data_IF_710102134458
#
_entry.id   IF_710102134458
#
_cell.length_a   1.000
_cell.length_b   1.000
_cell.length_c   1.000
_cell.angle_alpha   90.00
_cell.angle_beta   90.00
_cell.angle_gamma   90.00
#
_symmetry.space_group_name_H-M   'P 1'
#
loop_
_entity.id
_entity.type
_entity.pdbx_description
1 polymer ?
#
# COMPACT_ATOMS: atom_id res chain seq x y z
N UNK A 1 -14.90 -38.74 -41.13
CA UNK A 1 -14.56 -39.82 -40.42
C UNK A 1 -13.59 -39.75 -39.44
N UNK A 2 -13.22 -39.36 -38.32
CA UNK A 2 -12.28 -39.05 -37.44
C UNK A 2 -11.61 -40.90 -37.55
N UNK A 3 -10.46 -41.29 -37.89
CA UNK A 3 -9.96 -42.07 -37.46
C UNK A 3 -9.38 -42.27 -35.93
N UNK A 4 -10.56 -43.08 -35.07
CA UNK A 4 -9.58 -43.53 -33.60
C UNK A 4 -8.13 -44.04 -33.98
N UNK A 5 -7.22 -44.18 -33.81
CA UNK A 5 -5.75 -44.27 -33.50
C UNK A 5 -5.67 -44.86 -31.77
N UNK A 6 -6.18 -45.99 -31.99
CA UNK A 6 -6.49 -46.38 -30.36
C UNK A 6 -6.87 -47.91 -30.36
N UNK A 7 -5.95 -48.90 -29.41
CA UNK A 7 -5.83 -49.79 -29.41
C UNK A 7 -5.83 -51.07 -29.79
N UNK A 8 -4.81 -51.41 -30.59
CA UNK A 8 -4.08 -53.17 -30.96
C UNK A 8 -2.58 -53.48 -30.85
N UNK A 9 -2.41 -52.87 -29.76
CA UNK A 9 -0.47 -53.64 -29.74
C UNK A 9 -0.76 -53.83 -28.25
N UNK A 10 -0.28 -55.11 -28.36
CA UNK A 10 0.00 -55.68 -26.62
C UNK A 10 0.64 -55.12 -26.00
N UNK A 11 0.70 -55.02 -24.33
CA UNK A 11 1.51 -55.08 -23.40
C UNK A 11 2.51 -55.58 -23.58
N UNK A 12 3.83 -54.78 -24.17
CA UNK A 12 5.05 -55.26 -24.02
C UNK A 12 5.27 -55.38 -22.47
N UNK A 13 6.33 -56.38 -22.25
CA UNK A 13 6.84 -57.10 -20.75
C UNK A 13 8.39 -56.14 -20.80
N UNK A 14 8.10 -55.00 -20.08
CA UNK A 14 9.48 -54.04 -19.85
C UNK A 14 10.85 -54.52 -18.91
N UNK A 15 10.81 -55.72 -18.87
CA UNK A 15 11.76 -56.30 -18.44
C UNK A 15 12.95 -57.64 -19.46
N UNK A 16 11.70 -57.37 -20.99
CA UNK A 16 12.21 -58.11 -22.28
C UNK A 16 14.32 -57.16 -22.26
N UNK A 17 14.93 -58.08 -22.25
CA UNK A 17 16.40 -57.50 -22.51
C UNK A 17 16.77 -57.29 -24.03
N UNK A 18 15.90 -57.53 -24.82
CA UNK A 18 15.58 -56.80 -26.22
C UNK A 18 15.17 -55.73 -26.56
N UNK A 19 14.54 -54.66 -25.36
CA UNK A 19 13.73 -53.50 -25.40
C UNK A 19 15.29 -52.82 -25.69
N UNK A 20 14.99 -51.67 -26.13
CA UNK A 20 15.56 -50.56 -25.67
C UNK A 20 15.39 -49.64 -24.81
N UNK A 21 15.84 -48.64 -24.38
CA UNK A 21 15.99 -48.00 -23.33
C UNK A 21 14.28 -47.10 -23.68
N UNK A 22 14.64 -46.36 -25.54
CA UNK A 22 13.20 -45.60 -25.91
C UNK A 22 11.86 -46.15 -26.25
N UNK A 23 12.10 -47.75 -26.04
CA UNK A 23 10.83 -48.32 -26.24
C UNK A 23 10.61 -49.04 -24.83
N UNK A 24 11.24 -48.51 -24.30
CA UNK A 24 10.77 -48.86 -22.53
C UNK A 24 9.93 -47.19 -22.49
N UNK A 25 10.75 -46.27 -22.57
CA UNK A 25 9.67 -44.89 -22.44
C UNK A 25 8.63 -44.57 -23.10
N UNK A 26 8.67 -45.16 -24.52
CA UNK A 26 7.02 -45.67 -25.28
C UNK A 26 6.29 -46.05 -24.41
N UNK A 27 6.58 -47.07 -23.79
CA UNK A 27 5.46 -47.99 -23.28
C UNK A 27 5.02 -47.48 -22.07
N UNK A 28 6.22 -46.55 -21.21
CA UNK A 28 5.59 -45.85 -20.02
C UNK A 28 4.44 -44.60 -20.45
N UNK A 29 4.57 -44.15 -21.67
CA UNK A 29 3.74 -42.90 -22.29
C UNK A 29 2.62 -43.32 -22.59
N UNK A 30 2.47 -44.41 -22.83
CA UNK A 30 1.52 -45.27 -23.75
C UNK A 30 0.78 -45.69 -22.69
N UNK A 31 0.67 -46.15 -21.37
CA UNK A 31 0.23 -46.33 -20.66
C UNK A 31 -0.67 -45.02 -19.88
N UNK A 32 -0.33 -44.17 -19.78
CA UNK A 32 -0.87 -42.70 -19.92
C UNK A 32 -1.39 -41.94 -20.80
N UNK A 33 -1.61 -42.66 -22.06
CA UNK A 33 -2.30 -42.17 -23.24
C UNK A 33 -1.98 -41.01 -23.89
N UNK A 34 -0.29 -41.18 -24.04
CA UNK A 34 0.48 -40.35 -24.63
C UNK A 34 1.44 -41.46 -25.35
N UNK A 35 1.42 -40.64 -27.30
CA UNK A 35 1.70 -41.00 -27.87
C UNK A 35 2.88 -40.26 -28.55
N UNK A 36 4.02 -40.45 -29.04
CA UNK A 36 5.24 -40.09 -29.43
C UNK A 36 4.79 -39.88 -31.26
N UNK A 37 4.67 -38.78 -31.56
CA UNK A 37 4.42 -38.69 -32.80
C UNK A 37 5.75 -38.61 -33.89
N UNK A 38 6.58 -37.46 -33.13
CA UNK A 38 7.93 -37.41 -33.61
C UNK A 38 9.03 -37.19 -32.56
N UNK A 39 9.86 -37.53 -32.84
CA UNK A 39 11.07 -37.63 -32.17
C UNK A 39 12.45 -37.63 -32.89
N UNK A 40 12.44 -36.42 -33.26
CA UNK A 40 13.82 -36.18 -34.30
C UNK A 40 14.99 -35.24 -33.37
N UNK A 41 16.33 -35.41 -33.78
CA UNK A 41 17.69 -34.46 -33.81
C UNK A 41 17.58 -33.44 -34.69
N UNK A 42 18.04 -32.48 -33.90
CA UNK A 42 18.43 -31.23 -34.74
C UNK A 42 19.56 -31.32 -35.27
N UNK A 43 20.17 -32.59 -34.93
CA UNK A 43 21.35 -32.57 -36.38
C UNK A 43 21.60 -34.06 -36.66
N UNK A 44 21.88 -34.18 -37.95
CA UNK A 44 22.43 -35.42 -39.06
C UNK A 44 23.16 -35.84 -38.43
N UNK A 45 22.94 -37.41 -37.43
CA UNK A 45 24.16 -37.68 -36.72
C UNK A 45 25.13 -37.20 -36.05
N UNK A 46 25.98 -37.67 -34.97
CA UNK A 46 26.82 -37.27 -34.16
C UNK A 46 27.75 -36.60 -34.56
N UNK A 47 28.32 -35.67 -33.83
CA UNK A 47 29.39 -34.98 -33.74
C UNK A 47 30.10 -33.88 -34.78
N UNK A 48 28.48 -33.68 -35.72
CA UNK A 48 28.99 -32.60 -36.83
C UNK A 48 29.19 -31.34 -36.86
N UNK A 49 29.82 -31.39 -37.84
CA UNK A 49 30.51 -29.31 -37.26
C UNK A 49 29.34 -28.24 -37.33
N UNK A 50 28.20 -28.81 -37.74
CA UNK A 50 27.07 -27.53 -37.02
C UNK A 50 26.95 -27.74 -35.77
N UNK A 51 26.77 -28.82 -34.94
CA UNK A 51 26.15 -29.26 -34.05
C UNK A 51 27.71 -28.38 -33.32
N UNK A 52 28.62 -28.71 -32.83
CA UNK A 52 29.71 -28.05 -32.36
C UNK A 52 29.71 -26.62 -32.51
N UNK A 53 29.72 -25.80 -33.59
CA UNK A 53 29.60 -24.61 -33.90
C UNK A 53 28.07 -24.19 -32.59
N UNK A 54 26.99 -24.80 -32.64
CA UNK A 54 26.29 -24.10 -31.60
C UNK A 54 26.34 -24.47 -29.78
N UNK A 55 26.55 -25.88 -29.99
CA UNK A 55 27.50 -25.83 -28.94
C UNK A 55 28.62 -24.81 -28.20
N UNK A 56 29.73 -24.24 -29.27
CA UNK A 56 30.31 -23.20 -28.38
C UNK A 56 29.51 -22.44 -28.19
N UNK A 57 28.77 -22.10 -29.04
CA UNK A 57 27.60 -20.27 -28.73
C UNK A 57 26.78 -20.33 -27.48
N UNK A 58 26.09 -21.72 -27.60
CA UNK A 58 25.40 -21.77 -26.18
C UNK A 58 27.01 -22.08 -24.91
N UNK A 59 27.57 -22.42 -25.22
CA UNK A 59 28.68 -22.48 -23.93
C UNK A 59 29.26 -21.35 -23.80
N UNK A 60 29.32 -19.94 -24.59
CA UNK A 60 29.97 -19.02 -24.48
C UNK A 60 29.21 -18.21 -23.66
N UNK A 61 27.47 -18.43 -23.89
CA UNK A 61 26.61 -17.48 -22.88
C UNK A 61 26.72 -18.17 -21.83
N UNK A 62 26.42 -19.54 -21.64
CA UNK A 62 26.55 -19.79 -20.10
C UNK A 62 27.63 -19.31 -19.32
N UNK A 63 29.18 -19.17 -20.06
CA UNK A 63 30.74 -18.60 -19.44
C UNK A 63 30.32 -16.72 -19.33
N UNK A 64 29.70 -16.20 -20.31
CA UNK A 64 29.52 -15.26 -20.48
C UNK A 64 28.45 -14.91 -19.02
N UNK A 65 27.16 -15.45 -18.89
CA UNK A 65 26.50 -15.15 -17.73
C UNK A 65 27.03 -15.48 -16.18
N UNK A 66 27.82 -16.54 -16.43
CA UNK A 66 28.78 -17.16 -14.66
C UNK A 66 29.93 -15.95 -14.68
N UNK A 67 30.48 -15.00 -15.70
CA UNK A 67 31.64 -13.95 -15.99
C UNK A 67 30.68 -12.78 -14.81
N UNK A 68 29.58 -12.51 -15.82
CA UNK A 68 28.73 -11.54 -14.85
C UNK A 68 28.36 -11.82 -13.65
N UNK A 69 27.81 -12.68 -13.39
CA UNK A 69 27.78 -13.48 -11.92
C UNK A 69 28.89 -13.13 -10.79
N UNK A 70 30.17 -13.57 -11.31
CA UNK A 70 31.33 -13.19 -10.79
C UNK A 70 31.46 -11.52 -10.79
N UNK A 71 31.47 -10.85 -11.96
CA UNK A 71 31.31 -9.06 -11.62
C UNK A 71 30.87 -8.76 -10.61
N UNK A 72 29.10 -9.32 -10.23
CA UNK A 72 28.34 -9.00 -9.25
C UNK A 72 29.09 -9.54 -7.68
N UNK A 73 29.30 -10.48 -8.04
CA UNK A 73 29.98 -11.12 -6.54
C UNK A 73 31.35 -10.05 -5.83
N UNK A 74 32.28 -9.93 -7.03
CA UNK A 74 33.42 -9.01 -6.76
C UNK A 74 32.94 -7.36 -6.26
N UNK A 75 32.28 -7.19 -6.85
CA UNK A 75 31.79 -5.71 -6.51
C UNK A 75 31.09 -6.18 -5.68
N UNK A 76 30.20 -6.66 -5.13
CA UNK A 76 29.24 -6.90 -3.75
C UNK A 76 30.31 -6.74 -2.80
N UNK A 77 31.60 -7.46 -2.70
CA UNK A 77 32.69 -7.73 -1.41
C UNK A 77 33.40 -6.50 -1.14
N UNK A 78 34.13 -5.91 -2.70
CA UNK A 78 35.47 -5.25 -2.52
C UNK A 78 34.82 -3.67 -2.73
N UNK A 79 33.47 -3.30 -3.77
CA UNK A 79 33.19 -1.97 -3.78
C UNK A 79 32.69 -1.25 -2.81
N UNK A 80 33.13 0.12 -2.61
CA UNK A 80 33.06 1.00 -1.73
C UNK A 80 31.25 1.30 -1.27
N UNK A 81 30.47 1.12 -0.64
CA UNK A 81 28.88 1.12 -0.60
C UNK A 81 28.84 2.03 0.76
N UNK A 82 29.81 2.30 1.49
CA UNK A 82 29.48 3.67 2.30
C UNK A 82 28.58 4.80 1.92
N UNK A 83 28.39 5.22 2.55
CA UNK A 83 27.51 6.71 1.83
C UNK A 83 28.50 8.06 2.16
N UNK A 84 29.28 8.24 1.10
CA UNK A 84 29.74 10.09 1.30
C UNK A 84 29.45 11.00 0.45
N UNK A 85 29.62 12.23 0.76
CA UNK A 85 29.30 13.21 0.65
C UNK A 85 29.98 13.28 -0.94
N UNK A 86 29.44 14.47 -1.90
CA UNK A 86 29.81 14.44 -3.32
C UNK A 86 29.70 13.26 -3.66
N UNK A 87 30.53 13.20 -5.30
CA UNK A 87 30.29 12.03 -6.20
C UNK A 87 31.55 11.29 -6.12
N UNK A 88 31.71 10.29 -5.58
CA UNK A 88 32.36 9.30 -4.78
C UNK A 88 31.86 7.50 -6.00
N UNK A 89 32.52 6.68 -5.74
CA UNK A 89 32.42 5.54 -6.65
C UNK A 89 31.58 4.73 -5.94
N UNK A 90 31.02 5.51 -4.88
CA UNK A 90 29.89 4.45 -3.72
C UNK A 90 28.55 4.72 -4.73
N UNK A 91 28.57 5.88 -5.44
CA UNK A 91 27.48 5.78 -6.12
C UNK A 91 27.35 5.00 -7.48
N UNK A 92 28.63 4.32 -7.54
CA UNK A 92 27.96 3.29 -8.51
C UNK A 92 27.79 1.93 -8.29
N UNK A 93 27.57 1.87 -6.91
CA UNK A 93 27.41 0.80 -6.11
C UNK A 93 26.69 -0.19 -6.73
N UNK A 94 25.39 0.16 -6.43
CA UNK A 94 24.07 -0.37 -6.48
C UNK A 94 24.11 -0.24 -7.89
N UNK A 95 24.05 0.36 -8.99
CA UNK A 95 24.11 0.44 -10.22
C UNK A 95 24.97 -0.66 -10.93
N UNK A 96 26.42 -0.90 -10.42
CA UNK A 96 26.84 -2.24 -10.56
C UNK A 96 26.00 -3.44 -10.26
N UNK A 97 26.10 -3.32 -9.13
CA UNK A 97 24.92 -4.82 -8.76
C UNK A 97 23.72 -4.94 -9.81
N UNK A 98 23.33 -4.25 -10.09
CA UNK A 98 22.10 -4.61 -10.72
C UNK A 98 22.28 -4.59 -12.03
N UNK A 99 23.18 -3.83 -13.23
CA UNK A 99 23.44 -4.56 -13.75
C UNK A 99 24.16 -5.92 -14.18
N UNK A 100 25.05 -6.28 -13.46
CA UNK A 100 26.00 -7.50 -13.87
C UNK A 100 25.10 -8.16 -13.39
N UNK A 101 24.35 -8.39 -12.47
CA UNK A 101 23.37 -9.82 -11.96
C UNK A 101 22.05 -9.50 -12.94
N UNK A 102 21.55 -8.74 -13.37
CA UNK A 102 20.82 -8.06 -14.85
C UNK A 102 21.13 -8.91 -16.00
N UNK A 103 22.29 -8.68 -16.27
CA UNK A 103 23.42 -9.57 -17.65
C UNK A 103 23.60 -10.41 -17.28
N UNK A 104 23.77 -11.22 -16.24
CA UNK A 104 24.02 -12.45 -15.71
C UNK A 104 22.57 -13.41 -16.29
N UNK A 105 21.78 -12.92 -15.55
CA UNK A 105 20.00 -13.63 -15.45
C UNK A 105 19.98 -13.65 -17.09
N UNK A 106 20.02 -12.45 -17.55
CA UNK A 106 19.50 -12.53 -18.82
C UNK A 106 20.15 -13.01 -19.98
N UNK A 107 21.86 -12.93 -19.68
CA UNK A 107 22.52 -14.34 -20.63
C UNK A 107 21.88 -15.65 -20.28
N UNK A 108 21.89 -15.80 -18.89
CA UNK A 108 21.80 -17.54 -18.79
C UNK A 108 20.47 -17.85 -19.30
N UNK A 109 19.24 -17.08 -19.05
CA UNK A 109 17.92 -16.87 -19.69
C UNK A 109 17.96 -17.22 -21.29
N UNK A 110 18.83 -16.59 -22.31
CA UNK A 110 19.56 -16.80 -23.52
C UNK A 110 19.89 -18.44 -24.03
N UNK A 111 20.96 -18.66 -22.56
CA UNK A 111 21.36 -19.55 -23.06
C UNK A 111 20.76 -21.02 -23.00
N UNK A 112 20.04 -20.78 -22.21
CA UNK A 112 19.07 -22.26 -21.60
C UNK A 112 17.35 -22.10 -23.03
N UNK A 113 17.57 -20.98 -23.35
CA UNK A 113 16.59 -20.91 -24.44
C UNK A 113 17.07 -21.26 -25.54
N UNK A 114 18.44 -21.38 -26.02
CA UNK A 114 19.29 -21.40 -26.78
C UNK A 114 19.51 -23.13 -26.89
N UNK A 115 19.40 -24.08 -25.76
CA UNK A 115 20.13 -24.79 -25.38
C UNK A 115 18.76 -25.87 -25.90
N UNK A 116 17.57 -25.44 -25.34
CA UNK A 116 16.33 -26.16 -25.57
C UNK A 116 16.13 -26.11 -26.99
N UNK A 117 16.44 -25.14 -27.75
CA UNK A 117 15.82 -24.47 -29.09
C UNK A 117 16.63 -25.24 -30.06
N UNK A 118 18.01 -25.33 -29.80
CA UNK A 118 19.12 -25.62 -31.07
C UNK A 118 19.49 -27.29 -30.42
N UNK A 119 19.62 -27.65 -29.29
CA UNK A 119 20.40 -28.99 -28.65
C UNK A 119 19.11 -30.21 -28.79
N UNK A 120 18.40 -29.88 -27.71
CA UNK A 120 17.13 -30.61 -27.52
C UNK A 120 16.56 -31.10 -28.97
N UNK A 121 16.18 -32.97 -28.78
CA UNK A 121 15.50 -32.83 -29.94
C UNK A 121 14.11 -32.84 -29.66
N UNK A 122 13.41 -32.65 -31.13
CA UNK A 122 11.99 -32.21 -31.59
C UNK A 122 11.51 -32.99 -31.06
N UNK A 123 10.89 -32.91 -29.87
CA UNK A 123 9.41 -34.10 -29.78
C UNK A 123 7.67 -33.35 -30.11
N UNK A 124 7.23 -34.37 -30.67
CA UNK A 124 5.80 -34.09 -30.72
C UNK A 124 4.95 -35.02 -30.29
N UNK A 125 4.29 -35.34 -28.79
CA UNK A 125 3.54 -35.72 -28.04
C UNK A 125 2.30 -35.88 -28.02
N UNK A 126 0.88 -36.49 -28.59
CA UNK A 126 0.00 -36.08 -28.75
C UNK A 126 -0.73 -37.08 -27.17
N UNK A 127 -1.26 -36.15 -26.00
CA UNK A 127 -1.81 -36.77 -24.78
C UNK A 127 -3.65 -36.53 -25.50
N UNK A 128 -4.00 -37.97 -24.80
CA UNK A 128 -5.56 -37.48 -24.91
C UNK A 128 -5.94 -36.88 -23.55
N UNK A 129 -6.47 -36.03 -23.44
CA UNK A 129 -7.02 -35.33 -22.45
C UNK A 129 -8.49 -36.09 -21.72
N UNK A 130 -8.15 -36.43 -20.57
CA UNK A 130 -9.16 -36.87 -19.74
C UNK A 130 -9.81 -35.58 -19.27
N UNK A 131 -10.75 -35.05 -19.48
CA UNK A 131 -11.25 -33.61 -19.42
C UNK A 131 -12.74 -33.82 -19.69
N UNK A 132 -13.43 -35.14 -20.33
CA UNK A 132 -14.44 -35.38 -20.12
C UNK A 132 -14.81 -35.59 -18.58
N UNK A 133 -16.57 -35.25 -18.34
CA UNK A 133 -17.16 -35.37 -16.75
C UNK A 133 -16.34 -36.52 -16.55
N UNK A 134 -16.60 -37.28 -15.12
CA UNK A 134 -16.37 -38.16 -14.69
C UNK A 134 -17.60 -38.93 -15.43
N UNK A 135 -17.71 -40.16 -15.05
CA UNK A 135 -18.75 -40.70 -15.82
C UNK A 135 -19.93 -40.91 -15.12
N UNK A 136 -20.97 -41.02 -15.80
CA UNK A 136 -22.36 -40.98 -15.30
C UNK A 136 -22.65 -41.66 -13.95
N UNK A 137 -21.93 -43.16 -13.77
CA UNK A 137 -21.48 -43.64 -12.90
C UNK A 137 -20.56 -43.58 -11.71
N UNK A 138 -19.49 -42.54 -12.11
CA UNK A 138 -18.52 -42.54 -10.90
C UNK A 138 -19.38 -41.20 -10.19
N UNK A 139 -20.62 -40.44 -10.79
CA UNK A 139 -20.76 -39.16 -10.32
C UNK A 139 -21.85 -39.53 -8.92
N UNK A 140 -22.59 -40.85 -9.99
CA UNK A 140 -24.10 -41.48 -9.05
C UNK A 140 -23.17 -42.39 -7.98
N UNK A 141 -22.43 -43.00 -8.02
CA UNK A 141 -21.34 -43.22 -6.86
C UNK A 141 -21.20 -42.86 -5.69
N UNK A 142 -20.16 -41.96 -6.29
CA UNK A 142 -19.51 -40.29 -5.47
C UNK A 142 -21.05 -39.81 -4.56
N UNK A 143 -21.88 -39.00 -5.45
CA UNK A 143 -22.83 -38.47 -4.78
C UNK A 143 -23.55 -39.01 -3.90
N UNK A 144 -23.88 -40.87 -4.34
CA UNK A 144 -25.12 -41.85 -3.59
C UNK A 144 -24.03 -42.27 -2.11
N UNK A 145 -22.74 -42.02 -2.19
CA UNK A 145 -21.69 -42.42 -1.30
C UNK A 145 -21.69 -41.49 -0.25
N UNK A 146 -21.60 -40.22 -0.35
CA UNK A 146 -21.50 -39.01 -0.17
C UNK A 146 -22.88 -38.66 0.50
N UNK A 147 -24.55 -39.19 0.17
CA UNK A 147 -25.52 -38.78 1.01
C UNK A 147 -25.91 -40.14 1.88
N UNK A 148 -25.19 -41.83 1.52
CA UNK A 148 -25.57 -42.80 2.31
C UNK A 148 -24.65 -42.32 3.65
N UNK A 149 -23.36 -41.90 3.73
CA UNK A 149 -23.07 -41.29 4.98
C UNK A 149 -23.35 -40.27 6.01
N UNK A 150 -24.01 -39.78 5.23
CA UNK A 150 -24.67 -38.41 5.87
C UNK A 150 -25.84 -38.79 6.72
N UNK A 151 -26.44 -40.17 5.82
CA UNK A 151 -27.45 -40.86 6.69
C UNK A 151 -27.28 -41.56 7.58
N UNK A 152 -26.48 -42.11 7.22
CA UNK A 152 -25.79 -43.26 8.63
C UNK A 152 -25.58 -42.60 9.50
N UNK A 153 -24.73 -40.88 9.70
CA UNK A 153 -24.37 -40.52 10.68
C UNK A 153 -25.27 -40.06 11.18
N UNK A 154 -26.94 -39.82 10.50
CA UNK A 154 -27.82 -40.31 11.20
C UNK A 154 -28.38 -38.89 12.27
N UNK A 155 -27.73 -37.62 12.01
CA UNK A 155 -27.99 -36.55 12.84
C UNK A 155 -28.99 -35.80 12.43
N UNK A 156 -29.61 -36.08 11.15
CA UNK A 156 -30.33 -35.02 10.18
C UNK A 156 -31.94 -35.90 10.83
N UNK A 157 -32.32 -37.56 11.38
CA UNK A 157 -33.24 -37.83 12.03
C UNK A 157 -32.84 -37.51 13.36
N UNK A 158 -32.07 -37.02 14.49
CA UNK A 158 -32.11 -36.79 15.55
C UNK A 158 -31.89 -35.00 15.79
N UNK A 159 -33.09 -34.87 15.98
CA UNK A 159 -33.45 -33.39 16.00
C UNK A 159 -33.18 -32.76 16.80
N UNK A 160 -32.75 -32.77 18.45
CA UNK A 160 -32.11 -32.99 19.49
C UNK A 160 -30.84 -32.67 19.48
N UNK A 161 -30.20 -33.77 18.87
CA UNK A 161 -28.54 -33.79 18.47
C UNK A 161 -28.20 -32.72 17.29
N UNK A 162 -29.18 -32.41 16.16
CA UNK A 162 -28.50 -31.49 15.17
C UNK A 162 -28.55 -30.07 16.23
N UNK A 163 -29.73 -29.98 17.12
CA UNK A 163 -29.90 -28.89 17.80
C UNK A 163 -28.70 -28.50 18.56
N UNK A 164 -28.31 -29.35 19.66
CA UNK A 164 -27.11 -29.53 19.99
C UNK A 164 -25.77 -29.02 19.74
N UNK A 165 -26.10 -29.88 18.29
CA UNK A 165 -24.43 -29.82 17.51
C UNK A 165 -24.43 -28.27 17.08
N UNK A 166 -25.85 -28.07 16.32
CA UNK A 166 -25.47 -26.10 16.05
C UNK A 166 -25.40 -24.97 16.96
N UNK A 167 -26.35 -25.03 18.26
CA UNK A 167 -25.83 -24.16 19.52
C UNK A 167 -24.80 -24.58 20.38
N UNK A 168 -24.49 -25.58 20.06
CA UNK A 168 -22.99 -26.12 20.99
C UNK A 168 -21.68 -25.56 20.44
N UNK A 169 -21.68 -25.55 18.75
CA UNK A 169 -20.58 -25.41 18.40
C UNK A 169 -20.65 -23.50 17.84
N UNK A 170 -22.04 -23.12 17.62
CA UNK A 170 -22.25 -21.61 17.22
C UNK A 170 -21.57 -20.45 18.41
N UNK A 171 -21.93 -21.02 19.17
CA UNK A 171 -21.18 -19.71 20.41
C UNK A 171 -19.49 -20.30 20.60
N UNK A 172 -19.30 -21.40 19.78
CA UNK A 172 -17.60 -21.62 20.04
C UNK A 172 -16.69 -21.04 18.55
N UNK A 173 -17.75 -21.06 17.96
CA UNK A 173 -17.15 -20.01 16.43
C UNK A 173 -16.93 -18.73 17.07
N UNK A 174 -18.39 -18.34 17.06
CA UNK A 174 -18.30 -16.75 17.80
C UNK A 174 -17.05 -16.65 18.98
N UNK A 175 -16.69 -17.19 20.33
CA UNK A 175 -15.63 -16.94 20.70
C UNK A 175 -14.31 -17.16 20.20
N UNK A 176 -14.06 -17.78 19.19
CA UNK A 176 -12.26 -17.77 18.74
C UNK A 176 -12.91 -16.47 17.52
N UNK A 177 -13.68 -15.93 17.06
CA UNK A 177 -13.55 -14.55 16.35
C UNK A 177 -13.92 -13.36 16.95
N UNK A 178 -14.28 -13.70 18.22
CA UNK A 178 -14.48 -12.62 19.05
C UNK A 178 -13.28 -11.66 19.25
N UNK A 179 -11.83 -12.09 19.83
CA UNK A 179 -10.78 -11.60 20.24
C UNK A 179 -10.04 -11.15 18.50
N UNK A 180 -9.94 -11.60 17.46
CA UNK A 180 -9.62 -11.59 16.40
C UNK A 180 -10.03 -10.06 15.90
N UNK A 181 -11.77 -9.94 15.83
CA UNK A 181 -12.64 -9.26 15.14
C UNK A 181 -12.50 -7.98 15.96
N UNK A 182 -12.79 -8.31 17.46
CA UNK A 182 -13.21 -7.22 18.60
C UNK A 182 -11.94 -6.35 19.02
N UNK A 183 -10.80 -7.33 18.67
CA UNK A 183 -9.60 -6.66 19.17
C UNK A 183 -9.42 -5.65 17.82
N UNK A 184 -9.68 -5.27 16.80
CA UNK A 184 -9.27 -4.63 15.44
C UNK A 184 -10.56 -3.58 15.90
N UNK A 185 -11.92 -3.55 16.55
CA UNK A 185 -12.62 -3.20 16.79
C UNK A 185 -12.63 -1.47 17.88
N UNK A 186 -12.14 -0.89 17.82
CA UNK A 186 -11.74 0.42 18.94
C UNK A 186 -12.97 1.63 19.06
N UNK A 187 -13.23 1.61 20.74
CA UNK A 187 -14.19 3.05 20.53
C UNK A 187 -13.62 4.32 20.38
N UNK A 188 -13.91 5.08 19.87
CA UNK A 188 -13.64 6.54 19.12
C UNK A 188 -14.19 7.36 20.39
N UNK A 189 -15.33 6.85 20.91
CA UNK A 189 -16.01 7.75 22.13
C UNK A 189 -15.79 7.12 23.33
N UNK A 190 -13.90 6.47 23.95
CA UNK A 190 -14.00 5.96 24.82
C UNK A 190 -13.96 7.29 26.18
N UNK A 191 -13.38 8.21 25.59
CA UNK A 191 -12.96 9.20 26.62
C UNK A 191 -14.35 10.45 26.52
N UNK A 192 -14.64 10.81 27.72
CA UNK A 192 -15.72 11.76 28.17
C UNK A 192 -16.07 13.10 26.87
N UNK A 193 -15.24 13.56 26.66
CA UNK A 193 -14.78 14.44 25.55
C UNK A 193 -14.15 13.76 24.33
N UNK A 194 -15.11 13.16 23.09
CA UNK A 194 -14.65 12.07 22.04
C UNK A 194 -13.18 12.88 21.22
N UNK A 195 -12.04 12.24 21.08
CA UNK A 195 -10.66 12.87 20.44
C UNK A 195 -10.68 14.05 19.68
N UNK A 196 -12.09 13.78 18.44
CA UNK A 196 -12.18 14.24 17.11
C UNK A 196 -12.85 15.66 17.34
N UNK A 197 -13.03 16.05 18.58
CA UNK A 197 -13.44 17.46 18.71
C UNK A 197 -12.94 18.49 19.93
N UNK A 198 -11.77 18.03 20.07
CA UNK A 198 -10.81 19.04 21.07
C UNK A 198 -9.48 18.64 20.40
N UNK A 199 -8.03 20.14 20.64
CA UNK A 199 -7.08 19.93 20.30
C UNK A 199 -6.13 20.19 21.00
N UNK A 200 -4.84 20.22 20.91
CA UNK A 200 -4.25 20.89 21.78
C UNK A 200 -4.10 22.39 22.41
N UNK A 201 -5.08 23.29 21.69
CA UNK A 201 -5.33 25.02 22.05
C UNK A 201 -6.44 24.48 23.17
N UNK A 202 -6.95 23.17 23.04
CA UNK A 202 -8.07 23.01 24.35
C UNK A 202 -7.68 23.92 25.73
N UNK A 203 -8.19 25.15 26.40
CA UNK A 203 -7.84 25.27 28.22
C UNK A 203 -7.69 23.99 28.83
N UNK A 204 -8.81 23.06 28.61
CA UNK A 204 -9.09 22.19 29.73
C UNK A 204 -8.14 20.96 29.47
N UNK A 205 -7.40 21.12 28.61
CA UNK A 205 -5.67 20.07 28.33
C UNK A 205 -4.88 20.81 29.22
N UNK A 206 -4.97 22.05 29.19
CA UNK A 206 -3.90 22.87 29.73
C UNK A 206 -4.25 23.36 31.30
N UNK A 207 -5.20 22.64 31.95
CA UNK A 207 -5.51 23.13 33.24
C UNK A 207 -6.08 24.61 33.60
N UNK A 208 -6.99 24.81 32.23
CA UNK A 208 -8.28 26.04 32.41
C UNK A 208 -7.65 26.86 32.21
N UNK A 209 -6.23 27.33 31.87
CA UNK A 209 -5.33 28.02 31.29
C UNK A 209 -5.20 28.31 30.10
N UNK A 210 -5.03 29.79 29.21
CA UNK A 210 -5.02 29.65 27.80
C UNK A 210 -3.49 29.43 27.48
N UNK A 211 -3.66 28.89 26.16
CA UNK A 211 -2.58 28.25 25.76
C UNK A 211 -1.68 28.89 24.67
N UNK A 212 -0.81 29.43 24.97
CA UNK A 212 0.74 29.82 24.37
C UNK A 212 0.85 29.39 22.55
N UNK A 213 0.84 30.40 21.98
CA UNK A 213 0.93 29.54 20.69
C UNK A 213 2.58 29.25 20.66
N UNK A 214 3.48 28.65 20.00
CA UNK A 214 4.75 28.35 20.01
C UNK A 214 5.83 27.99 18.83
N UNK A 215 6.86 28.03 18.83
CA UNK A 215 7.65 27.52 17.56
C UNK A 215 7.52 25.73 17.87
N UNK A 216 8.17 24.84 16.87
CA UNK A 216 8.13 23.66 17.04
C UNK A 216 9.33 22.84 18.26
N UNK A 217 10.40 24.39 18.34
CA UNK A 217 11.18 24.09 19.81
C UNK A 217 10.51 24.56 21.04
N UNK A 218 9.23 24.96 21.02
CA UNK A 218 8.54 25.57 22.14
C UNK A 218 8.93 27.02 22.87
N UNK A 219 9.16 27.54 21.75
CA UNK A 219 9.50 28.88 21.96
C UNK A 219 8.44 29.91 21.55
N UNK A 220 7.72 30.85 22.61
CA UNK A 220 6.26 31.47 22.55
C UNK A 220 6.69 32.80 21.55
N UNK A 221 5.75 33.14 20.81
CA UNK A 221 5.22 33.83 19.95
C UNK A 221 5.12 35.32 20.11
N UNK A 222 5.47 36.53 19.79
CA UNK A 222 5.61 37.96 19.51
C UNK A 222 4.84 37.95 18.30
N UNK A 223 4.05 39.31 18.60
CA UNK A 223 3.68 39.61 17.22
C UNK A 223 4.72 40.38 16.05
N UNK A 224 5.17 40.71 16.75
CA UNK A 224 6.49 41.32 15.91
C UNK A 224 7.34 40.11 15.82
N UNK A 225 7.25 38.75 15.00
CA UNK A 225 7.30 37.78 15.17
C UNK A 225 7.40 37.68 13.59
N UNK A 226 5.99 38.29 12.89
CA UNK A 226 5.32 37.76 12.18
C UNK A 226 5.45 39.07 11.30
N UNK A 227 6.40 39.21 10.15
CA UNK A 227 6.04 40.52 9.81
C UNK A 227 4.90 40.36 8.91
N UNK A 228 4.30 41.94 7.94
CA UNK A 228 3.04 41.89 7.50
C UNK A 228 2.92 41.58 5.69
N UNK A 229 1.95 41.17 6.16
CA UNK A 229 2.20 40.09 4.92
C UNK A 229 2.30 37.96 5.04
N UNK A 230 2.96 38.67 5.90
CA UNK A 230 3.87 37.44 6.41
C UNK A 230 2.85 35.82 7.21
N UNK A 231 3.53 34.49 7.00
CA UNK A 231 2.85 33.38 7.92
C UNK A 231 4.21 33.03 8.53
N UNK A 232 3.39 32.63 9.81
CA UNK A 232 4.21 31.34 10.53
C UNK A 232 3.14 29.77 10.86
N UNK A 233 3.44 28.69 10.92
CA UNK A 233 3.22 27.98 11.70
C UNK A 233 3.42 27.73 13.44
N UNK A 234 2.54 27.58 13.71
CA UNK A 234 2.48 27.79 15.03
C UNK A 234 2.16 26.58 15.87
N UNK A 235 2.32 26.26 17.18
CA UNK A 235 1.89 24.60 18.13
C UNK A 235 1.30 25.36 19.08
N UNK A 236 0.71 24.55 19.76
CA UNK A 236 0.17 24.68 21.16
C UNK A 236 1.36 24.36 22.11
N UNK A 237 1.77 25.26 22.80
CA UNK A 237 2.68 25.97 23.98
C UNK A 237 2.54 25.22 25.38
N UNK A 238 2.06 23.74 24.87
CA UNK A 238 1.66 22.52 26.02
C UNK A 238 2.52 21.18 26.02
N UNK A 239 3.05 20.23 26.69
CA UNK A 239 3.79 19.48 26.66
C UNK A 239 3.53 18.44 25.62
N UNK A 240 4.44 18.48 24.60
CA UNK A 240 4.54 17.78 23.20
C UNK A 240 3.67 18.52 22.33
N UNK A 241 3.12 19.45 22.74
CA UNK A 241 2.21 20.18 21.49
C UNK A 241 3.01 20.22 19.76
N UNK A 242 4.12 20.14 20.15
CA UNK A 242 5.09 20.12 18.46
C UNK A 242 4.90 18.67 18.30
N UNK A 243 4.31 17.51 18.80
CA UNK A 243 4.64 16.18 18.22
C UNK A 243 3.04 15.42 17.81
N UNK A 244 3.25 14.20 17.84
CA UNK A 244 2.08 13.60 17.14
C UNK A 244 1.00 13.75 17.99
N UNK A 245 1.38 13.66 19.35
CA UNK A 245 -0.02 13.77 20.51
C UNK A 245 -1.25 14.71 19.95
N UNK A 246 -0.44 15.92 19.12
CA UNK A 246 -1.63 17.16 18.45
C UNK A 246 -1.32 17.00 16.98
N UNK A 247 -1.20 15.86 16.47
CA UNK A 247 -0.92 16.20 15.12
C UNK A 247 -2.36 16.74 13.96
N UNK A 248 -3.11 17.64 15.04
CA UNK A 248 -4.43 18.47 14.02
C UNK A 248 -4.33 19.16 14.89
N UNK A 249 -3.12 20.13 15.51
CA UNK A 249 -2.73 21.14 16.20
C UNK A 249 -2.41 22.15 15.37
N UNK A 250 -1.46 21.97 14.58
CA UNK A 250 -0.37 22.70 13.81
C UNK A 250 -1.80 23.46 13.08
N UNK A 251 -1.07 25.01 13.19
CA UNK A 251 -2.20 26.32 13.07
C UNK A 251 -1.53 27.22 12.35
N UNK A 252 -2.02 28.07 11.56
CA UNK A 252 -1.07 29.01 10.55
C UNK A 252 -1.49 29.74 10.91
N UNK A 253 -0.02 31.01 11.91
CA UNK A 253 -0.81 32.37 12.19
C UNK A 253 -0.17 33.45 11.21
N UNK A 254 -0.90 34.56 9.97
CA UNK A 254 -0.89 34.85 9.65
C UNK A 254 -1.28 36.78 10.26
N UNK A 255 -0.23 36.85 9.68
CA UNK A 255 0.19 38.57 10.09
C UNK A 255 -0.58 39.39 8.95
N UNK A 256 -1.83 40.09 8.48
CA UNK A 256 -2.43 40.73 7.32
C UNK A 256 -2.07 41.81 6.95
N UNK A 257 -2.31 42.55 6.33
CA UNK A 257 -2.18 43.90 5.54
C UNK A 257 -3.08 44.65 6.23
N UNK A 258 -3.02 45.90 6.66
CA UNK A 258 -4.39 46.64 6.91
C UNK A 258 -5.32 46.33 6.23
N UNK A 259 -5.32 46.47 4.99
CA UNK A 259 -6.79 46.43 4.21
C UNK A 259 -7.45 45.55 4.27
N UNK A 260 -6.75 43.72 4.03
CA UNK A 260 -7.04 42.78 4.18
C UNK A 260 -7.78 42.06 5.44
N UNK A 261 -6.46 43.18 6.58
CA UNK A 261 -6.85 42.52 7.81
C UNK A 261 -8.84 43.50 8.24
N UNK A 262 -9.08 44.23 7.27
CA UNK A 262 -9.91 45.12 7.52
C UNK A 262 -11.31 43.69 6.90
N UNK A 263 -10.74 43.44 6.06
CA UNK A 263 -12.16 42.54 4.96
C UNK A 263 -12.09 41.36 5.76
N UNK A 264 -11.04 40.86 6.43
CA UNK A 264 -11.12 39.54 7.33
C UNK A 264 -12.11 39.62 8.68
N UNK A 265 -11.92 40.71 8.81
CA UNK A 265 -13.04 41.54 10.31
C UNK A 265 -14.39 41.42 9.76
N UNK A 266 -14.54 42.06 8.95
CA UNK A 266 -15.94 42.19 8.41
C UNK A 266 -16.53 40.50 7.98
N UNK A 267 -15.78 39.93 7.31
CA UNK A 267 -16.24 38.69 7.34
C UNK A 267 -16.28 37.63 8.31
N UNK A 268 -15.66 37.92 9.20
CA UNK A 268 -15.26 37.17 10.73
C UNK A 268 -16.45 37.53 11.14
N UNK A 269 -17.17 39.17 11.64
CA UNK A 269 -18.04 39.70 12.30
C UNK A 269 -19.27 39.00 11.45
N UNK A 270 -19.20 39.26 10.01
CA UNK A 270 -20.53 38.41 9.75
C UNK A 270 -21.00 36.78 9.76
N UNK A 271 -19.88 36.26 10.44
CA UNK A 271 -20.34 34.88 10.03
C UNK A 271 -21.40 34.35 10.54
N UNK A 272 -22.48 33.83 9.95
CA UNK A 272 -23.90 33.35 10.87
C UNK A 272 -23.90 32.90 11.88
N UNK A 273 -22.94 31.52 11.98
CA UNK A 273 -23.10 30.84 13.14
C UNK A 273 -22.13 31.40 14.11
N UNK A 274 -21.38 32.71 13.98
CA UNK A 274 -20.59 33.68 15.04
C UNK A 274 -19.49 32.94 15.36
N UNK A 275 -19.22 31.92 15.29
CA UNK A 275 -17.85 31.44 15.12
C UNK A 275 -16.65 31.85 15.17
N UNK A 276 -16.59 32.83 14.40
CA UNK A 276 -14.96 33.65 14.04
C UNK A 276 -15.25 35.19 14.20
N UNK A 277 -16.18 35.49 14.70
CA UNK A 277 -16.72 37.00 15.24
C UNK A 277 -15.53 36.81 16.81
N UNK A 278 -14.80 38.28 16.66
CA UNK A 278 -13.28 38.22 17.86
C UNK A 278 -12.60 37.24 17.54
N UNK A 279 -12.26 36.15 16.62
CA UNK A 279 -10.99 35.40 16.73
C UNK A 279 -10.04 36.27 16.38
N UNK A 280 -9.87 37.09 15.85
CA UNK A 280 -8.57 37.88 15.59
C UNK A 280 -8.12 38.89 16.43
N UNK A 281 -7.15 39.48 16.70
CA UNK A 281 -5.89 39.81 17.28
C UNK A 281 -5.88 41.02 15.87
N UNK A 282 -5.78 42.33 16.68
CA UNK A 282 -5.32 43.27 15.57
C UNK A 282 -5.06 42.86 13.85
N UNK A 283 -4.33 42.49 13.55
CA UNK A 283 -4.12 42.42 11.96
C UNK A 283 -3.71 40.72 11.83
N UNK A 284 -4.06 40.19 12.89
CA UNK A 284 -3.61 38.59 12.52
C UNK A 284 -4.87 38.06 12.77
N UNK A 285 -4.80 36.78 12.43
CA UNK A 285 -5.59 35.77 12.32
C UNK A 285 -4.64 34.28 12.21
N UNK A 286 -5.45 33.45 13.11
CA UNK A 286 -4.75 31.93 13.00
C UNK A 286 -5.78 30.78 12.50
N UNK A 287 -5.81 30.15 11.52
CA UNK A 287 -6.15 28.99 10.62
C UNK A 287 -5.92 27.57 11.11
N UNK A 288 -6.62 26.51 10.97
CA UNK A 288 -5.83 25.30 11.57
C UNK A 288 -5.05 25.37 9.96
N UNK A 289 -4.12 24.36 9.75
CA UNK A 289 -3.10 24.06 9.17
C UNK A 289 -3.59 22.91 8.21
N UNK A 290 -4.50 22.20 8.90
CA UNK A 290 -5.18 20.93 8.23
C UNK A 290 -6.08 21.18 7.30
N UNK A 291 -5.74 20.95 6.38
CA UNK A 291 -7.20 20.67 5.48
C UNK A 291 -8.29 19.84 5.67
N UNK A 292 -9.26 20.09 5.18
CA UNK A 292 -10.72 19.58 5.48
C UNK A 292 -11.26 18.79 4.75
N UNK A 293 -10.84 18.44 3.54
CA UNK A 293 -10.81 17.69 2.67
C UNK A 293 -10.60 16.02 3.61
N UNK A 294 -8.91 15.87 3.16
CA UNK A 294 -8.33 14.87 3.63
C UNK A 294 -7.01 14.92 4.79
N UNK A 295 -6.92 16.25 5.70
CA UNK A 295 -5.88 16.28 6.63
C UNK A 295 -4.80 16.89 6.11
N UNK A 296 -4.28 17.00 4.89
CA UNK A 296 -3.21 17.71 4.71
C UNK A 296 -2.63 18.67 5.13
N UNK A 297 -1.26 19.05 5.47
CA UNK A 297 -1.27 20.55 5.74
C UNK A 297 -0.97 21.33 4.84
N UNK A 298 -1.98 22.55 4.82
CA UNK A 298 -2.45 23.61 3.65
C UNK A 298 -1.29 24.64 4.32
N UNK A 299 -0.49 24.56 3.56
CA UNK A 299 1.18 25.69 4.18
C UNK A 299 1.42 26.50 3.12
N UNK A 300 0.52 26.38 1.75
CA UNK A 300 1.28 27.33 0.51
C UNK A 300 0.85 28.61 0.60
N UNK A 301 1.31 29.65 1.46
CA UNK A 301 0.51 30.78 1.32
C UNK A 301 0.87 31.71 0.26
N UNK A 302 0.13 32.36 -0.41
CA UNK A 302 -0.12 33.50 -1.62
C UNK A 302 -0.36 34.49 -1.27
N UNK A 303 0.75 35.78 -0.26
CA UNK A 303 0.25 36.40 -0.17
C UNK A 303 -0.02 37.79 -0.53
N UNK A 304 -0.15 37.98 -1.97
CA UNK A 304 -0.97 38.70 -2.86
C UNK A 304 -2.28 38.93 -2.93
N UNK A 305 -3.11 37.95 -2.79
CA UNK A 305 -3.81 37.24 -3.37
C UNK A 305 -4.66 36.54 -2.13
N UNK A 306 -4.49 36.66 -0.95
CA UNK A 306 -4.79 35.77 0.49
C UNK A 306 -4.67 34.32 0.29
N UNK A 307 -4.44 33.56 -0.65
CA UNK A 307 -4.60 32.10 -0.87
C UNK A 307 -4.16 31.15 0.02
N UNK A 308 -4.28 30.38 0.36
CA UNK A 308 -3.82 29.28 1.01
C UNK A 308 -3.57 27.98 0.24
N UNK A 309 -2.91 27.43 -0.20
CA UNK A 309 -3.12 26.44 -0.92
C UNK A 309 -2.83 24.92 -0.27
N UNK A 310 -3.28 24.12 0.10
CA UNK A 310 -3.39 22.64 -0.30
C UNK A 310 -2.50 22.19 -1.05
N UNK A 311 -1.27 21.06 -0.95
CA UNK A 311 -0.31 20.55 -2.10
C UNK A 311 -0.92 19.45 -2.36
N UNK A 312 -1.59 18.80 -1.58
CA UNK A 312 -2.22 17.44 -1.92
C UNK A 312 -3.30 17.39 -3.35
N UNK A 313 -4.34 18.73 -2.97
CA UNK A 313 -5.49 18.05 -4.08
C UNK A 313 -5.73 19.53 -4.30
N UNK A 314 -5.00 20.52 -4.18
CA UNK A 314 -5.05 21.77 -4.62
C UNK A 314 -6.12 22.70 -4.30
N UNK A 315 -6.84 22.35 -3.07
CA UNK A 315 -7.61 23.08 -2.47
C UNK A 315 -7.10 24.57 -2.00
N UNK A 316 -8.04 25.66 -2.53
CA UNK A 316 -7.43 26.89 -2.35
C UNK A 316 -8.75 27.60 -1.40
N UNK A 317 -8.32 28.01 -0.39
CA UNK A 317 -9.01 28.71 0.80
C UNK A 317 -8.01 30.25 0.71
N UNK A 318 -9.86 31.17 0.64
CA UNK A 318 -9.32 32.10 0.96
C UNK A 318 -9.59 33.15 2.26
N UNK A 319 -8.38 33.38 2.73
CA UNK A 319 -7.85 34.04 4.10
C UNK A 319 -8.49 35.01 4.80
N UNK A 320 -9.08 35.88 3.51
CA UNK A 320 -9.79 37.14 3.85
C UNK A 320 -10.88 37.02 3.58
N UNK A 321 -11.65 35.97 3.56
CA UNK A 321 -13.45 35.40 3.75
C UNK A 321 -13.55 34.26 4.27
N UNK A 322 -13.21 34.22 5.87
CA UNK A 322 -12.97 32.76 6.95
C UNK A 322 -12.47 31.62 6.20
N UNK A 323 -11.27 31.59 5.37
CA UNK A 323 -10.60 30.80 5.15
C UNK A 323 -11.70 29.82 3.77
N UNK A 324 -12.53 30.74 3.57
CA UNK A 324 -13.75 29.34 2.75
C UNK A 324 -12.83 29.00 1.24
N UNK A 325 -13.48 27.86 1.11
CA UNK A 325 -12.61 26.92 0.11
C UNK A 325 -13.30 27.31 -1.35
N UNK A 326 -12.44 28.53 -2.01
CA UNK A 326 -12.81 28.68 -3.48
C UNK A 326 -12.21 27.95 -4.29
N UNK A 327 -11.69 26.94 -4.25
CA UNK A 327 -11.07 26.34 -5.61
C UNK A 327 -10.87 24.70 -5.13
N UNK A 328 -10.95 23.66 -5.32
CA UNK A 328 -10.37 22.02 -5.53
C UNK A 328 -11.40 21.21 -4.72
N UNK A 329 -11.30 20.16 -4.36
CA UNK A 329 -12.15 19.19 -3.60
C UNK A 329 -12.90 19.40 -2.07
N UNK A 330 -11.61 20.29 -1.18
CA UNK A 330 -12.59 21.19 0.13
C UNK A 330 -13.92 21.25 0.44
N UNK A 331 -14.82 21.28 0.87
CA UNK A 331 -16.43 21.99 1.21
C UNK A 331 -16.31 22.50 2.00
N UNK A 332 -15.66 22.57 3.21
CA UNK A 332 -15.51 23.20 4.19
C UNK A 332 -14.32 24.34 4.66
N UNK A 333 -14.57 25.73 5.30
CA UNK A 333 -13.77 26.12 5.75
C UNK A 333 -12.61 25.67 6.70
N UNK A 334 -10.82 26.11 6.89
CA UNK A 334 -10.68 25.79 8.02
C UNK A 334 -10.92 26.41 8.85
N UNK A 335 -10.91 25.93 10.10
CA UNK A 335 -11.74 26.70 11.35
C UNK A 335 -10.55 27.46 11.98
N UNK A 336 -10.91 28.68 12.40
CA UNK A 336 -9.97 29.78 12.54
C UNK A 336 -9.73 29.54 14.10
N UNK A 337 -8.98 29.74 14.70
CA UNK A 337 -8.31 29.80 16.19
C UNK A 337 -8.77 31.30 16.86
N UNK A 338 -9.48 31.02 17.85
CA UNK A 338 -9.78 32.87 18.64
C UNK A 338 -8.29 33.29 19.15
N UNK A 339 -7.61 34.29 19.22
CA UNK A 339 -6.52 34.85 19.31
C UNK A 339 -6.53 35.73 20.49
N UNK A 340 -6.14 36.18 20.99
CA UNK A 340 -4.98 37.14 22.10
C UNK A 340 -3.66 37.32 22.28
N UNK A 341 -3.46 38.49 22.63
CA UNK A 341 -2.17 38.75 23.18
C UNK A 341 -1.79 38.74 25.28
N UNK A 342 -1.31 38.06 25.83
CA UNK A 342 -1.30 38.01 27.07
C UNK A 342 -0.28 39.20 27.70
N UNK A 343 -0.31 39.46 29.24
CA UNK A 343 0.44 40.58 29.32
C UNK A 343 1.89 40.23 29.72
N UNK A 344 2.66 39.03 29.07
CA UNK A 344 4.07 39.34 28.47
C UNK A 344 4.18 39.58 27.48
N UNK A 345 3.16 39.72 26.69
CA UNK A 345 3.09 40.36 25.18
C UNK A 345 3.58 38.99 24.28
N UNK A 346 3.24 37.84 24.78
CA UNK A 346 2.69 36.68 23.58
C UNK A 346 1.79 36.39 23.53
N UNK A 347 1.37 35.51 21.88
CA UNK A 347 0.18 35.00 21.11
C UNK A 347 -0.19 33.69 22.47
N UNK A 348 -1.56 33.90 22.63
CA UNK A 348 -2.65 32.89 23.44
C UNK A 348 -4.07 32.60 22.86
N UNK A 349 -3.88 31.69 22.47
CA UNK A 349 -5.54 30.82 22.01
C UNK A 349 -6.32 30.79 23.66
N UNK A 350 -7.83 31.52 22.78
CA UNK A 350 -8.46 32.09 24.12
C UNK A 350 -9.33 30.86 24.17
N UNK A 351 -9.42 30.26 23.41
CA UNK A 351 -10.45 29.11 23.49
C UNK A 351 -9.98 28.11 22.49
N UNK A 352 -10.23 26.83 22.49
CA UNK A 352 -10.22 25.83 21.43
C UNK A 352 -10.63 26.30 19.87
N UNK A 353 -10.62 25.66 18.68
CA UNK A 353 -11.64 25.89 17.66
C UNK A 353 -12.79 25.86 18.26
N UNK A 354 -13.61 26.96 17.32
CA UNK A 354 -15.33 26.37 17.66
C UNK A 354 -15.81 25.59 16.69
N UNK A 355 -15.09 24.94 15.23
CA UNK A 355 -15.54 23.76 14.78
C UNK A 355 -14.15 23.54 14.34
N UNK A 356 -14.64 21.64 14.42
CA UNK A 356 -13.63 20.58 14.10
C UNK A 356 -12.82 20.69 12.74
N UNK A 357 -11.52 20.05 13.79
CA UNK A 357 -10.36 20.47 13.01
C UNK A 357 -10.19 19.25 11.69
N UNK A 358 -9.43 19.49 10.94
CA UNK A 358 -9.69 18.68 9.69
C UNK A 358 -10.47 17.58 9.03
N UNK A 359 -10.59 16.58 8.43
CA UNK A 359 -11.46 15.65 7.51
C UNK A 359 -13.29 15.99 8.00
N UNK A 360 -14.07 15.46 7.25
CA UNK A 360 -15.34 15.62 7.62
C UNK A 360 -14.91 14.05 8.34
N UNK A 361 -15.89 13.67 9.39
CA UNK A 361 -16.80 12.30 9.72
C UNK A 361 -17.97 12.08 10.28
N UNK A 362 -18.63 11.15 10.23
CA UNK A 362 -19.92 10.67 10.33
C UNK A 362 -20.76 11.81 11.31
N UNK A 363 -20.20 11.67 12.27
CA UNK A 363 -20.65 12.65 13.73
C UNK A 363 -20.62 13.81 13.67
N UNK A 364 -19.65 14.82 12.64
CA UNK A 364 -19.79 15.85 13.11
C UNK A 364 -21.24 16.76 12.51
N UNK A 365 -21.49 17.59 13.24
CA UNK A 365 -22.95 18.36 13.57
C UNK A 365 -23.21 19.45 12.32
#
# INVERSE_FOLDING_TARGET
>A
MTAHHGATAEPVDVNDPKLTRFDIVKEGLRRDDIEIITYESQFQGPNSKAEKRVVRNISFLFLLSGLFALVFLVSYIVWPWKFELGHTLSDYYTPILGVSLGISLFVLGIAILAWAKKLLPHEVSIQQRHGDPSSDDERLITGQTAMYVADELGVARRPLLKGAIGLGLAPLGLAAAAPLVGGLIQNPHRDAEPMMYHTGFDPKTNGDKLVRLTRDDGTPIRPDDVSAGGQMTVYPGVPGGATNKFADSPTLLIHLRADDAEKTRVAADGDKNGRNKGSMWGNYVAYSKICTHAGCPASLYEQQTNRLLCPCHQSQFLITDNAQPIFGPATRRLPMLPLSVDDEGFFVATSDFKDTVGPDFWERP
#
